data_IF_098889027627
#
_entry.id   IF_098889027627
#
_cell.length_a   1.000
_cell.length_b   1.000
_cell.length_c   1.000
_cell.angle_alpha   90.00
_cell.angle_beta   90.00
_cell.angle_gamma   90.00
#
_symmetry.space_group_name_H-M   'P 1'
#
loop_
_entity.id
_entity.type
_entity.pdbx_description
1 polymer ?
#
# COMPACT_ATOMS: atom_id res chain seq x y z
N UNK A 1 12.63 -3.02 -21.93
CA UNK A 1 12.70 -4.71 -22.94
C UNK A 1 13.33 -5.04 -24.29
N UNK A 2 13.32 -3.97 -25.15
CA UNK A 2 14.37 -4.01 -26.57
C UNK A 2 15.84 -4.35 -26.05
N UNK A 3 16.31 -3.44 -24.93
CA UNK A 3 17.52 -4.05 -24.42
C UNK A 3 17.80 -4.91 -24.08
N UNK A 4 16.83 -5.85 -23.11
CA UNK A 4 16.95 -7.32 -22.77
C UNK A 4 16.88 -8.31 -23.95
N UNK A 5 15.64 -7.95 -24.90
CA UNK A 5 15.99 -9.09 -25.94
C UNK A 5 17.30 -8.90 -26.45
N UNK A 6 17.85 -7.64 -26.76
CA UNK A 6 19.44 -7.35 -27.60
C UNK A 6 20.18 -8.24 -26.92
N UNK A 7 20.31 -8.27 -25.78
CA UNK A 7 21.17 -8.75 -25.13
C UNK A 7 21.24 -10.46 -24.65
N UNK A 8 20.57 -10.86 -24.64
CA UNK A 8 19.60 -12.30 -24.49
C UNK A 8 19.33 -12.39 -23.28
N UNK A 9 18.80 -11.76 -22.52
CA UNK A 9 18.93 -11.82 -21.08
C UNK A 9 17.35 -12.23 -20.44
N UNK A 10 17.57 -12.66 -19.40
CA UNK A 10 15.66 -13.27 -19.56
C UNK A 10 14.91 -11.74 -18.51
N UNK A 11 13.70 -11.41 -19.09
CA UNK A 11 12.94 -10.70 -19.22
C UNK A 11 12.84 -10.20 -17.36
N UNK A 12 12.52 -8.92 -17.02
CA UNK A 12 12.40 -8.80 -16.16
C UNK A 12 11.33 -9.29 -15.43
N UNK A 13 11.36 -9.84 -13.54
CA UNK A 13 10.06 -10.41 -13.04
C UNK A 13 9.43 -8.36 -12.68
N UNK A 14 8.05 -8.24 -12.64
CA UNK A 14 7.58 -6.98 -11.88
C UNK A 14 7.05 -7.43 -10.84
N UNK A 15 7.34 -6.93 -10.31
CA UNK A 15 6.68 -7.00 -8.77
C UNK A 15 6.06 -5.59 -8.74
N UNK A 16 4.47 -5.28 -8.52
CA UNK A 16 3.89 -4.03 -8.45
C UNK A 16 3.19 -4.54 -6.90
N UNK A 17 3.68 -3.12 -6.14
CA UNK A 17 2.99 -2.87 -4.99
C UNK A 17 2.22 -1.50 -4.53
N UNK A 18 1.29 -2.27 -3.95
CA UNK A 18 0.11 -0.71 -4.18
C UNK A 18 -0.30 -0.38 -4.96
N UNK A 19 -0.65 -0.75 -5.74
CA UNK A 19 -1.02 -0.79 -7.24
C UNK A 19 -1.46 -2.12 -8.07
N UNK A 20 -2.14 -2.20 -9.04
CA UNK A 20 -2.27 -3.26 -10.34
C UNK A 20 -3.70 -4.10 -9.87
N UNK A 21 -4.37 -4.12 -8.97
CA UNK A 21 -5.60 -4.83 -8.63
C UNK A 21 -6.91 -4.75 -9.41
N UNK A 22 -6.78 -3.57 -9.81
CA UNK A 22 -8.24 -3.02 -10.47
C UNK A 22 -8.18 -2.96 -11.65
N UNK A 23 -9.65 -3.12 -11.98
CA UNK A 23 -10.07 -3.34 -13.45
C UNK A 23 -9.16 -2.02 -14.41
N UNK A 24 -9.10 -1.11 -14.26
CA UNK A 24 -8.22 0.26 -14.49
C UNK A 24 -6.47 -0.32 -15.23
N UNK A 25 -6.42 -1.36 -14.14
CA UNK A 25 -4.71 -1.52 -14.34
C UNK A 25 -4.56 -2.76 -15.83
N UNK A 26 -5.63 -3.54 -15.87
CA UNK A 26 -5.69 -4.89 -16.89
C UNK A 26 -4.91 -3.97 -18.08
N UNK A 27 -5.55 -2.66 -18.56
CA UNK A 27 -4.48 -2.64 -20.17
C UNK A 27 -3.40 -2.68 -20.12
N UNK A 28 -2.43 -2.34 -18.93
CA UNK A 28 -1.03 -2.26 -18.45
C UNK A 28 -0.64 -3.15 -18.88
N UNK A 29 -1.07 -3.81 -17.54
CA UNK A 29 -0.80 -5.66 -17.61
C UNK A 29 -0.80 -6.13 -18.46
N UNK A 30 -1.71 -6.51 -19.47
CA UNK A 30 -1.99 -7.39 -20.93
C UNK A 30 -0.81 -6.69 -21.91
N UNK A 31 -0.51 -5.31 -21.85
CA UNK A 31 0.69 -5.02 -22.14
C UNK A 31 2.05 -5.65 -22.29
N UNK A 32 2.22 -5.69 -20.71
CA UNK A 32 3.66 -6.36 -20.21
C UNK A 32 3.40 -8.27 -20.55
N UNK A 33 2.15 -8.67 -20.86
CA UNK A 33 1.83 -10.17 -20.91
C UNK A 33 2.47 -10.39 -22.29
N UNK A 34 2.35 -9.52 -23.53
CA UNK A 34 2.28 -9.12 -24.61
C UNK A 34 4.16 -9.88 -24.79
N UNK A 35 4.59 -9.43 -24.39
CA UNK A 35 6.23 -9.83 -23.74
C UNK A 35 6.49 -10.74 -23.33
N UNK A 36 5.91 -11.78 -22.40
CA UNK A 36 5.83 -12.46 -21.84
C UNK A 36 6.68 -12.43 -20.37
N UNK A 37 6.65 -10.98 -19.80
CA UNK A 37 6.58 -10.84 -18.51
C UNK A 37 5.91 -11.23 -17.49
N UNK A 38 6.94 -12.12 -16.42
CA UNK A 38 5.99 -12.32 -15.02
C UNK A 38 5.63 -11.27 -14.15
N UNK A 39 4.86 -11.70 -13.71
CA UNK A 39 4.12 -9.90 -12.76
C UNK A 39 3.51 -10.45 -11.46
N UNK A 40 3.75 -10.30 -10.32
CA UNK A 40 3.71 -10.35 -9.15
C UNK A 40 2.65 -8.70 -8.77
N UNK A 41 1.43 -9.07 -8.13
CA UNK A 41 0.84 -7.89 -7.20
C UNK A 41 0.84 -8.12 -6.31
N UNK A 42 1.28 -7.20 -5.45
CA UNK A 42 0.97 -7.16 -3.91
C UNK A 42 -0.16 -6.07 -3.41
N UNK A 43 -1.15 -6.05 -3.53
CA UNK A 43 -1.65 -4.67 -3.13
C UNK A 43 -3.26 -4.92 -2.14
N UNK A 44 -3.69 -3.88 -1.82
CA UNK A 44 -5.12 -4.10 -0.60
C UNK A 44 -6.23 -3.17 -1.09
N UNK A 45 -6.20 -2.48 -2.07
CA UNK A 45 -7.31 -2.00 -2.92
C UNK A 45 -8.64 -2.55 -3.31
N UNK A 46 -9.35 -2.96 -3.16
CA UNK A 46 -10.62 -3.16 -3.84
C UNK A 46 -10.28 -3.47 -5.61
N UNK A 47 -10.36 -5.29 -5.36
CA UNK A 47 -10.10 -5.47 -6.61
C UNK A 47 -11.01 -5.11 -7.77
N UNK A 48 -12.55 -5.00 -7.38
CA UNK A 48 -13.41 -5.92 -7.79
C UNK A 48 -14.38 -6.60 -7.46
N UNK A 49 -14.99 -6.81 -8.44
CA UNK A 49 -16.32 -8.11 -7.61
C UNK A 49 -15.22 -9.54 -8.19
N UNK A 50 -15.77 -10.48 -7.45
CA UNK A 50 -15.17 -11.37 -7.57
C UNK A 50 -15.92 -12.28 -8.28
N UNK A 51 -15.46 -12.95 -9.28
CA UNK A 51 -15.77 -13.57 -10.50
C UNK A 51 -16.10 -15.00 -10.15
N UNK A 52 -15.18 -15.69 -9.31
CA UNK A 52 -15.29 -16.94 -8.40
C UNK A 52 -14.68 -17.19 -6.99
N UNK A 53 -15.49 -18.00 -6.10
CA UNK A 53 -15.20 -17.99 -4.79
C UNK A 53 -14.59 -19.41 -4.26
N UNK A 54 -13.26 -19.91 -3.87
CA UNK A 54 -13.44 -21.12 -3.42
C UNK A 54 -13.44 -21.12 -1.88
N UNK A 55 -14.41 -22.19 -1.40
CA UNK A 55 -14.44 -22.08 -0.30
C UNK A 55 -13.81 -23.26 0.58
N UNK A 56 -13.68 -23.04 1.85
CA UNK A 56 -13.09 -24.25 3.04
C UNK A 56 -13.31 -25.43 2.77
N UNK A 57 -14.49 -25.72 2.20
CA UNK A 57 -15.63 -26.86 1.99
C UNK A 57 -14.80 -27.78 0.93
N UNK A 58 -13.56 -26.77 0.22
CA UNK A 58 -12.94 -27.09 -1.53
C UNK A 58 -14.00 -26.63 -2.43
N UNK A 59 -15.29 -26.57 -2.27
CA UNK A 59 -16.49 -26.36 -3.35
C UNK A 59 -15.93 -24.58 -3.97
N UNK A 60 -16.23 -24.43 -5.43
CA UNK A 60 -15.67 -23.56 -6.60
C UNK A 60 -17.07 -22.57 -6.63
N UNK A 61 -17.67 -21.81 -6.37
CA UNK A 61 -18.46 -20.92 -6.71
C UNK A 61 -18.59 -20.09 -7.19
N UNK A 62 -19.61 -19.55 -8.29
CA UNK A 62 -20.14 -18.12 -8.55
C UNK A 62 -19.61 -16.86 -7.87
N UNK A 63 -19.08 -15.96 -8.03
CA UNK A 63 -18.56 -14.74 -7.32
C UNK A 63 -19.64 -14.41 -6.79
N UNK A 64 -21.02 -13.98 -7.33
CA UNK A 64 -22.01 -13.39 -7.09
C UNK A 64 -23.23 -14.15 -6.22
N UNK A 65 -23.00 -15.28 -5.81
CA UNK A 65 -23.25 -16.43 -4.91
C UNK A 65 -22.98 -15.30 -3.32
N UNK A 66 -24.02 -15.45 -2.61
CA UNK A 66 -23.70 -15.02 -1.60
C UNK A 66 -23.57 -16.13 -0.33
N UNK A 67 -22.16 -15.93 0.27
CA UNK A 67 -21.32 -16.43 1.43
C UNK A 67 -20.97 -15.90 2.63
N UNK A 68 -20.47 -17.07 3.38
CA UNK A 68 -19.62 -16.68 4.57
C UNK A 68 -18.10 -15.84 3.90
N UNK A 69 -18.10 -14.46 4.01
CA UNK A 69 -16.21 -14.16 3.67
C UNK A 69 -15.19 -15.02 4.67
N UNK A 70 -15.66 -15.14 5.67
CA UNK A 70 -14.54 -16.62 6.89
C UNK A 70 -14.39 -17.49 5.94
N UNK A 71 -15.84 -18.19 4.74
CA UNK A 71 -15.29 -19.36 4.49
C UNK A 71 -14.52 -19.42 2.68
N UNK A 72 -14.26 -18.05 2.51
CA UNK A 72 -13.48 -17.79 1.50
C UNK A 72 -12.08 -18.12 1.58
N UNK A 73 -11.77 -18.67 0.86
CA UNK A 73 -9.60 -19.40 1.07
C UNK A 73 -9.19 -18.87 -0.21
N UNK A 74 -9.92 -18.61 -1.23
CA UNK A 74 -9.25 -17.77 -2.69
C UNK A 74 -10.67 -17.57 -3.64
N UNK A 75 -10.14 -16.64 -3.82
CA UNK A 75 -10.99 -15.77 -5.34
C UNK A 75 -10.02 -15.41 -6.23
N UNK A 76 -11.15 -15.34 -7.05
CA UNK A 76 -10.56 -14.79 -8.59
C UNK A 76 -11.36 -13.61 -9.29
N UNK A 77 -10.59 -12.63 -9.70
CA UNK A 77 -10.98 -11.46 -10.27
C UNK A 77 -10.52 -10.86 -11.42
N UNK A 78 -10.88 -9.89 -12.57
CA UNK A 78 -10.61 -10.03 -13.49
C UNK A 78 -8.85 -9.52 -14.22
N UNK A 79 -8.37 -8.91 -13.31
CA UNK A 79 -7.10 -8.85 -13.65
C UNK A 79 -6.35 -9.88 -13.01
N UNK A 80 -6.48 -11.23 -12.77
CA UNK A 80 -5.93 -12.36 -12.19
C UNK A 80 -5.67 -13.11 -13.62
N UNK A 81 -6.21 -12.87 -14.95
CA UNK A 81 -6.09 -13.34 -16.10
C UNK A 81 -4.57 -13.18 -16.80
N UNK A 82 -4.47 -11.31 -15.83
CA UNK A 82 -2.80 -10.88 -16.70
C UNK A 82 -1.51 -10.51 -15.89
N UNK A 83 -1.78 -11.34 -14.80
CA UNK A 83 -0.66 -11.86 -13.19
C UNK A 83 -0.66 -13.06 -13.37
N UNK A 84 0.93 -13.12 -12.95
CA UNK A 84 1.36 -14.68 -12.38
C UNK A 84 0.62 -14.83 -10.88
N UNK A 85 0.63 -14.50 -10.12
CA UNK A 85 0.75 -14.28 -8.72
C UNK A 85 -0.03 -13.02 -8.46
N UNK A 86 -1.40 -13.06 -7.53
CA UNK A 86 -1.86 -11.85 -7.03
C UNK A 86 -2.05 -12.14 -5.20
N UNK A 87 -1.25 -11.05 -4.93
CA UNK A 87 -1.78 -11.02 -3.43
C UNK A 87 -2.46 -10.09 -3.06
N UNK A 88 -3.90 -10.38 -2.20
CA UNK A 88 -4.51 -9.40 -2.07
C UNK A 88 -5.78 -9.92 -0.96
N UNK A 89 -6.03 -9.16 -0.06
CA UNK A 89 -6.74 -9.61 1.32
C UNK A 89 -8.29 -10.11 0.78
N UNK A 90 -8.70 -9.10 -0.26
CA UNK A 90 -10.36 -9.36 -0.84
C UNK A 90 -10.43 -11.30 -1.28
N UNK A 91 -9.20 -11.62 -2.26
CA UNK A 91 -9.54 -12.42 -2.68
C UNK A 91 -9.63 -14.01 -1.79
N UNK A 92 -9.14 -13.95 -0.24
CA UNK A 92 -9.27 -14.52 0.36
C UNK A 92 -10.75 -14.48 1.78
N UNK A 93 -11.35 -13.37 1.46
CA UNK A 93 -12.88 -13.24 2.17
C UNK A 93 -12.37 -11.73 3.18
N UNK A 94 -11.20 -11.35 3.08
CA UNK A 94 -10.19 -10.05 3.61
C UNK A 94 -10.68 -8.86 3.47
N UNK A 95 -10.37 -7.68 3.95
CA UNK A 95 -10.62 -6.27 3.41
C UNK A 95 -9.52 -5.55 3.53
N UNK A 96 -9.26 -3.83 2.99
CA UNK A 96 -8.22 -3.19 2.54
C UNK A 96 -7.18 -2.75 3.86
N UNK A 97 -7.59 -3.46 5.77
CA UNK A 97 -7.17 -3.15 6.66
C UNK A 97 -5.52 -3.53 6.90
N UNK A 98 -5.60 -4.93 5.73
CA UNK A 98 -4.23 -5.16 5.85
C UNK A 98 -3.24 -4.50 4.79
N UNK A 99 -2.50 -3.47 4.24
CA UNK A 99 -1.77 -2.60 4.04
C UNK A 99 -0.60 -3.70 2.86
N UNK A 100 -0.22 -2.80 1.71
CA UNK A 100 0.51 -3.22 0.75
C UNK A 100 1.91 -3.42 1.11
N UNK A 101 2.17 -2.23 1.85
CA UNK A 101 3.29 -2.71 2.73
C UNK A 101 3.92 -3.38 3.74
N UNK A 102 2.77 -3.99 4.55
CA UNK A 102 2.64 -4.86 5.53
C UNK A 102 3.01 -6.73 4.93
N UNK A 103 1.64 -6.48 3.64
CA UNK A 103 1.58 -7.77 2.60
C UNK A 103 3.18 -8.04 2.24
N UNK A 104 3.69 -7.07 1.95
CA UNK A 104 5.29 -6.80 1.06
C UNK A 104 6.37 -7.13 1.94
N UNK A 105 5.99 -6.80 3.59
CA UNK A 105 6.93 -7.18 4.66
C UNK A 105 6.72 -8.96 4.89
N UNK A 106 5.77 -9.57 5.09
CA UNK A 106 5.53 -10.98 5.31
C UNK A 106 5.70 -11.30 3.76
N UNK A 107 5.65 -11.15 2.55
CA UNK A 107 6.30 -11.91 1.27
C UNK A 107 7.74 -11.79 1.83
N UNK A 108 8.23 -10.93 2.08
CA UNK A 108 10.05 -10.74 1.82
C UNK A 108 10.58 -11.41 3.31
N UNK A 109 9.65 -11.93 4.23
CA UNK A 109 10.33 -12.71 5.19
C UNK A 109 10.10 -14.30 4.81
N UNK A 110 8.82 -14.65 4.01
CA UNK A 110 8.79 -15.59 3.36
C UNK A 110 10.37 -16.12 2.53
N UNK A 111 10.39 -15.10 1.46
CA UNK A 111 10.99 -15.48 0.73
C UNK A 111 12.70 -15.58 1.36
N UNK A 112 13.21 -14.30 2.44
CA UNK A 112 14.24 -15.32 3.18
C UNK A 112 13.83 -14.70 4.78
N UNK A 113 13.50 -15.38 5.50
CA UNK A 113 13.37 -15.43 7.17
C UNK A 113 14.85 -14.83 8.09
N UNK A 114 15.72 -14.61 6.68
CA UNK A 114 16.85 -14.05 7.95
C UNK A 114 16.73 -12.53 7.63
N UNK A 115 16.25 -11.89 6.88
CA UNK A 115 15.42 -10.53 7.01
C UNK A 115 14.70 -10.03 8.31
N UNK A 116 13.92 -11.22 8.95
CA UNK A 116 12.73 -11.05 9.75
C UNK A 116 13.36 -9.76 10.99
N UNK A 117 14.36 -9.94 11.35
CA UNK A 117 14.78 -8.42 12.07
C UNK A 117 15.33 -7.40 12.04
N UNK A 118 15.68 -7.40 10.32
CA UNK A 118 15.85 -6.18 9.65
C UNK A 118 14.38 -5.29 9.64
N UNK A 119 13.21 -5.97 8.97
CA UNK A 119 12.19 -5.30 8.51
C UNK A 119 11.19 -5.42 9.46
N UNK A 120 11.02 -5.95 10.76
CA UNK A 120 9.95 -5.95 11.72
C UNK A 120 9.18 -5.22 11.85
N UNK A 121 9.71 -3.73 11.89
CA UNK A 121 9.09 -2.40 12.36
C UNK A 121 8.31 -1.91 11.02
N UNK A 122 8.84 -2.42 10.01
CA UNK A 122 8.37 -2.09 8.86
C UNK A 122 6.62 -2.02 8.48
N UNK A 123 6.06 -2.94 8.75
CA UNK A 123 4.68 -3.36 9.03
C UNK A 123 3.97 -2.28 9.88
N UNK A 124 4.42 -1.98 11.05
CA UNK A 124 3.65 -0.60 11.78
C UNK A 124 3.55 0.41 11.09
N UNK A 125 4.90 0.59 10.72
CA UNK A 125 4.91 2.00 9.80
C UNK A 125 4.17 2.29 8.33
N UNK A 126 3.95 1.00 7.86
CA UNK A 126 2.91 0.96 6.54
C UNK A 126 1.54 1.05 7.29
N UNK A 127 1.40 0.76 7.98
CA UNK A 127 -0.23 0.37 8.79
C UNK A 127 -0.46 1.87 9.53
N UNK A 128 0.53 1.98 10.21
CA UNK A 128 0.22 3.74 10.30
C UNK A 128 0.34 4.94 9.34
N UNK A 129 1.03 4.37 8.34
CA UNK A 129 1.05 5.70 7.24
C UNK A 129 -0.51 5.69 6.22
N UNK A 130 -0.79 4.27 5.88
CA UNK A 130 -1.97 4.23 5.63
C UNK A 130 -3.07 4.30 6.83
N UNK A 131 -2.99 4.72 7.87
CA UNK A 131 -4.00 4.80 8.62
C UNK A 131 -5.46 3.94 8.59
N UNK A 132 -4.80 2.71 8.50
CA UNK A 132 -5.14 1.28 9.06
C UNK A 132 -5.86 1.39 10.70
N UNK A 133 -6.77 0.85 10.41
CA UNK A 133 -7.27 0.51 12.00
C UNK A 133 -7.91 -0.95 12.46
N UNK A 134 -7.53 -1.95 11.81
CA UNK A 134 -7.55 -3.51 12.29
C UNK A 134 -6.83 -3.71 13.65
N UNK A 135 -7.21 -4.55 14.05
CA UNK A 135 -6.65 -5.50 15.36
C UNK A 135 -5.06 -5.79 14.92
N UNK A 136 -5.15 -6.04 13.72
CA UNK A 136 -3.52 -6.35 13.07
C UNK A 136 -2.67 -5.66 13.43
N UNK A 137 -2.84 -3.73 13.53
CA UNK A 137 -2.10 -2.89 13.18
C UNK A 137 -1.63 -2.63 15.48
N UNK A 138 -2.12 -3.35 16.01
CA UNK A 138 -1.28 -3.52 17.44
C UNK A 138 -0.56 -4.64 17.51
N UNK A 139 -0.74 -5.34 16.82
CA UNK A 139 0.60 -6.69 16.34
C UNK A 139 1.28 -6.25 15.55
N UNK A 140 1.38 -5.56 14.66
CA UNK A 140 2.75 -4.85 14.08
C UNK A 140 3.37 -4.17 14.80
N UNK A 141 2.74 -3.01 15.75
CA UNK A 141 3.33 -2.08 16.76
C UNK A 141 3.92 -2.97 17.71
N UNK A 142 3.06 -4.05 18.53
CA UNK A 142 3.72 -4.58 19.00
C UNK A 142 5.21 -5.17 18.77
N UNK A 143 5.00 -5.82 17.81
CA UNK A 143 6.81 -5.84 17.08
C UNK A 143 7.62 -5.06 16.93
N UNK A 144 6.82 -4.10 16.49
CA UNK A 144 8.10 -2.97 16.61
C UNK A 144 8.69 -2.67 17.88
N UNK A 145 7.62 -2.97 18.96
CA UNK A 145 8.15 -2.24 20.15
C UNK A 145 9.64 -3.06 21.06
N UNK A 146 9.61 -4.27 20.14
CA UNK A 146 10.63 -5.20 20.87
C UNK A 146 12.22 -4.86 20.19
N UNK A 147 11.91 -3.61 18.62
CA UNK A 147 13.15 -3.13 18.41
C UNK A 147 13.21 -1.51 18.96
N UNK A 148 12.60 -1.23 20.11
CA UNK A 148 12.41 -0.54 20.78
C UNK A 148 11.69 1.13 20.45
N UNK A 149 11.23 1.14 19.12
CA UNK A 149 9.79 1.80 18.98
C UNK A 149 8.66 2.11 19.65
N UNK A 150 8.20 3.00 19.84
CA UNK A 150 6.57 3.54 20.09
C UNK A 150 6.29 3.71 18.84
N UNK A 151 5.23 3.73 19.39
CA UNK A 151 3.94 4.20 18.26
C UNK A 151 3.99 5.70 17.77
N UNK A 152 4.11 6.60 18.61
CA UNK A 152 4.48 7.89 18.21
C UNK A 152 5.43 8.15 17.01
N UNK A 153 6.62 7.54 17.68
CA UNK A 153 8.24 7.19 16.76
C UNK A 153 7.18 6.80 15.59
N UNK A 154 6.75 5.68 15.39
CA UNK A 154 6.33 4.99 14.17
C UNK A 154 5.88 6.08 13.40
N UNK A 155 4.58 6.41 13.86
CA UNK A 155 3.55 7.45 13.44
C UNK A 155 4.29 8.47 12.47
N UNK A 156 5.27 9.57 13.39
CA UNK A 156 6.17 10.23 13.12
C UNK A 156 7.21 9.69 11.77
N UNK A 157 7.71 8.59 11.71
CA UNK A 157 8.38 7.94 10.52
C UNK A 157 7.52 7.45 9.45
N UNK A 158 5.88 7.34 9.38
CA UNK A 158 5.30 7.50 8.77
C UNK A 158 4.93 8.53 7.90
N UNK A 159 4.86 9.40 8.82
CA UNK A 159 4.66 11.26 8.24
C UNK A 159 5.93 11.41 7.59
N UNK A 160 6.79 11.23 7.90
CA UNK A 160 7.68 11.99 7.52
C UNK A 160 8.36 11.37 5.95
N UNK A 161 8.00 9.94 5.37
CA UNK A 161 8.10 9.59 4.67
C UNK A 161 7.16 9.81 3.43
N UNK A 162 5.98 9.84 3.82
CA UNK A 162 4.88 10.16 3.35
C UNK A 162 5.39 11.24 2.66
N UNK A 163 5.41 12.68 3.68
CA UNK A 163 6.09 13.87 3.24
C UNK A 163 6.91 14.06 2.44
N UNK A 164 8.08 13.16 2.45
CA UNK A 164 9.15 12.84 1.09
C UNK A 164 8.80 12.98 0.00
N UNK A 165 8.36 11.90 -0.05
CA UNK A 165 7.62 11.23 -0.95
C UNK A 165 6.67 12.08 -1.85
N UNK A 166 5.74 12.84 -1.29
CA UNK A 166 5.01 13.96 -1.70
C UNK A 166 5.36 14.93 -2.12
N UNK A 167 6.06 15.36 -1.28
CA UNK A 167 6.81 16.82 -1.87
C UNK A 167 8.17 16.96 -2.22
N UNK A 168 9.52 15.84 -2.44
CA UNK A 168 10.38 15.56 -2.79
C UNK A 168 10.20 15.18 -4.17
N UNK A 169 8.94 14.29 -4.73
CA UNK A 169 9.36 14.03 -5.91
C UNK A 169 8.99 14.65 -7.51
N UNK A 170 9.34 16.00 -7.14
CA UNK A 170 9.27 16.90 -7.95
C UNK A 170 11.11 17.58 -7.60
N UNK A 171 11.88 17.16 -6.96
CA UNK A 171 13.22 17.38 -7.14
C UNK A 171 13.51 16.26 -7.74
N UNK A 172 14.78 16.42 -8.70
CA UNK A 172 15.11 15.62 -9.67
C UNK A 172 15.61 14.19 -9.12
N UNK A 173 14.89 13.38 -9.30
CA UNK A 173 14.95 11.83 -8.75
C UNK A 173 16.31 11.08 -8.11
N UNK A 174 17.13 12.23 -7.69
CA UNK A 174 17.76 11.54 -6.45
C UNK A 174 17.37 11.22 -5.35
N UNK A 175 16.66 12.38 -4.49
CA UNK A 175 16.08 12.55 -3.15
C UNK A 175 14.98 11.27 -3.22
N UNK A 176 14.17 10.69 -3.74
CA UNK A 176 13.34 9.55 -3.66
C UNK A 176 14.12 8.63 -3.18
N UNK A 177 15.13 8.67 -4.07
CA UNK A 177 16.22 6.72 -3.72
C UNK A 177 17.02 6.98 -2.76
N UNK A 178 17.52 8.54 -2.21
CA UNK A 178 17.97 8.51 -1.10
C UNK A 178 17.11 8.79 0.25
N UNK A 179 15.85 9.02 -0.02
CA UNK A 179 14.85 8.47 0.86
C UNK A 179 14.74 7.38 1.04
N UNK A 180 14.37 6.40 0.45
CA UNK A 180 13.75 4.92 0.18
C UNK A 180 15.16 4.61 0.61
N UNK A 181 16.39 4.40 0.77
CA UNK A 181 17.46 3.95 1.02
C UNK A 181 17.52 4.59 2.25
N UNK A 182 17.09 5.72 2.95
CA UNK A 182 17.13 6.36 3.94
C UNK A 182 16.16 5.77 5.01
N UNK A 183 15.12 5.32 4.60
CA UNK A 183 14.19 4.68 5.50
C UNK A 183 14.99 3.78 6.07
N UNK A 184 15.78 3.29 5.92
CA UNK A 184 16.96 2.00 6.55
C UNK A 184 17.82 2.86 7.77
N UNK A 185 17.59 4.35 7.70
CA UNK A 185 18.67 5.18 8.42
C UNK A 185 18.21 6.09 9.09
N UNK A 186 16.21 6.51 9.05
CA UNK A 186 15.42 7.44 9.35
C UNK A 186 15.72 6.96 10.59
N UNK A 187 15.32 5.91 11.01
CA UNK A 187 15.35 4.88 12.10
C UNK A 187 16.72 5.63 13.01
N UNK A 188 17.57 5.15 12.50
CA UNK A 188 18.84 5.89 13.03
C UNK A 188 19.35 6.89 13.23
N UNK A 189 18.32 8.10 12.28
CA UNK A 189 18.69 9.39 12.70
C UNK A 189 17.17 10.31 13.17
N UNK A 190 17.29 9.85 14.85
CA UNK A 190 15.69 10.78 15.39
C UNK A 190 15.73 12.42 15.30
N UNK A 191 17.29 13.00 15.45
CA UNK A 191 17.45 14.20 14.56
C UNK A 191 17.03 14.77 13.72
N UNK A 192 17.01 13.95 12.44
CA UNK A 192 16.31 14.27 10.90
C UNK A 192 14.83 14.02 11.22
N UNK A 193 14.33 12.84 11.63
CA UNK A 193 12.60 12.83 11.77
C UNK A 193 12.27 13.89 12.39
N UNK A 194 12.65 14.03 13.75
CA UNK A 194 12.22 15.41 14.47
C UNK A 194 12.18 16.70 13.42
N UNK A 195 12.99 16.89 12.54
CA UNK A 195 13.26 18.12 11.45
C UNK A 195 12.45 17.87 10.46
N UNK A 196 12.49 16.78 9.83
CA UNK A 196 11.11 16.68 9.18
C UNK A 196 10.04 16.55 9.33
N UNK A 197 9.37 16.18 10.37
CA UNK A 197 8.47 16.16 10.87
C UNK A 197 7.70 17.35 11.40
N UNK A 198 8.36 18.78 11.74
CA UNK A 198 8.53 20.21 12.98
C UNK A 198 8.31 20.54 11.02
N UNK A 199 9.13 20.51 9.83
CA UNK A 199 8.45 21.00 8.90
C UNK A 199 7.24 20.83 8.09
N UNK A 200 6.96 18.98 8.21
CA UNK A 200 5.34 18.74 7.49
C UNK A 200 4.46 19.49 8.18
N UNK A 201 4.79 19.62 9.83
CA UNK A 201 3.17 20.31 10.53
C UNK A 201 3.53 21.77 10.21
N UNK A 202 4.35 22.23 9.70
CA UNK A 202 4.57 24.13 9.46
C UNK A 202 3.84 23.81 7.86
N UNK A 203 3.77 22.69 6.91
CA UNK A 203 3.29 23.52 5.83
C UNK A 203 1.84 22.93 6.00
N UNK A 204 1.67 21.48 6.97
CA UNK A 204 0.31 21.18 7.07
C UNK A 204 -0.58 22.42 7.70
N UNK A 205 -0.11 22.97 8.48
CA UNK A 205 -0.87 24.12 9.16
C UNK A 205 -0.89 25.30 8.23
N UNK A 206 -0.04 25.73 7.08
CA UNK A 206 -0.12 26.61 6.70
C UNK A 206 -1.09 26.48 5.39
N UNK A 207 -0.99 24.85 4.82
CA UNK A 207 -2.15 25.05 3.80
C UNK A 207 -3.66 24.70 4.84
N UNK A 208 -3.47 24.10 5.10
CA UNK A 208 -5.10 24.25 6.61
C UNK A 208 -5.44 25.54 6.75
N UNK A 209 -4.93 26.33 7.23
CA UNK A 209 -5.25 27.72 7.17
C UNK A 209 -5.46 28.19 5.86
N UNK A 210 -5.13 28.22 4.49
CA UNK A 210 -5.42 28.68 3.51
C UNK A 210 -6.65 28.15 3.21
N UNK A 211 -6.77 26.83 3.44
CA UNK A 211 -8.00 26.35 2.68
C UNK A 211 -9.19 26.18 3.52
N UNK A 212 -9.16 26.18 4.68
CA UNK A 212 -10.04 26.46 5.81
C UNK A 212 -11.28 27.31 5.26
N UNK A 213 -10.80 28.59 5.11
CA UNK A 213 -11.72 29.97 5.38
C UNK A 213 -12.48 29.38 3.92
N UNK A 214 -12.41 28.52 2.53
CA UNK A 214 -12.78 28.28 1.58
C UNK A 214 -13.62 26.74 1.63
N UNK A 215 -13.75 26.60 2.70
CA UNK A 215 -14.97 25.60 2.91
C UNK A 215 -16.47 25.52 2.38
N UNK A 216 -17.44 25.64 1.88
CA UNK A 216 -18.39 26.03 2.01
C UNK A 216 -19.03 24.58 2.33
N UNK A 217 -20.20 25.12 2.74
CA UNK A 217 -21.31 23.95 3.71
C UNK A 217 -22.45 23.78 3.07
N UNK A 218 -22.78 22.90 2.10
CA UNK A 218 -24.13 22.88 1.19
C UNK A 218 -24.90 21.85 1.92
N UNK A 219 -26.19 22.13 2.02
CA UNK A 219 -27.10 21.20 2.75
C UNK A 219 -27.93 20.48 1.24
N UNK A 220 -27.97 19.49 1.26
CA UNK A 220 -28.83 18.54 0.10
C UNK A 220 -30.50 18.58 0.92
N UNK A 221 -31.11 18.48 -0.28
CA UNK A 221 -32.94 18.40 0.36
C UNK A 221 -33.17 17.29 1.28
N UNK A 222 -31.93 16.06 1.22
CA UNK A 222 -32.62 14.77 2.17
C UNK A 222 -31.63 15.32 3.83
N UNK A 223 -31.55 16.67 3.62
CA UNK A 223 -30.90 17.00 5.12
C UNK A 223 -29.36 16.86 5.72
N UNK A 224 -28.57 15.80 4.59
CA UNK A 224 -27.66 15.86 4.89
C UNK A 224 -26.55 16.97 4.49
N UNK A 225 -25.33 17.34 4.75
CA UNK A 225 -24.44 18.23 4.56
C UNK A 225 -22.97 18.09 4.00
N UNK A 226 -22.56 18.70 3.28
CA UNK A 226 -21.60 17.99 2.26
C UNK A 226 -20.57 19.66 2.86
N UNK A 227 -19.19 19.55 2.94
CA UNK A 227 -18.61 20.36 3.05
C UNK A 227 -17.77 20.30 1.50
N UNK A 228 -17.89 21.39 0.69
CA UNK A 228 -16.81 20.95 -0.69
C UNK A 228 -15.77 22.36 -0.52
N UNK A 229 -14.74 22.00 -0.29
CA UNK A 229 -13.47 22.75 -0.60
C UNK A 229 -12.99 22.93 -2.02
N UNK A 230 -12.90 24.22 -2.44
CA UNK A 230 -12.97 24.70 -3.83
C UNK A 230 -11.04 25.21 -4.00
N UNK A 231 -10.12 23.82 -4.20
CA UNK A 231 -8.87 24.26 -4.05
C UNK A 231 -8.72 24.99 -5.91
N UNK A 232 -8.32 26.37 -6.04
CA UNK A 232 -7.07 26.42 -7.12
C UNK A 232 -5.93 26.01 -7.13
#
# INVERSE_FOLDING_TARGET
>A
LEDFERHGQKLPLIVLLDNGSTEEDIVALMQAKIYDIEIVVLDHHFPGELITKTLKSGETIDGSTECNNEDIIAGTVAVDEYVDTHVNPYLVGGDSQITAGALATEVAHIINPDVEDLVKHLPAIAVLGDRAEADEVEQYVKLASEKGYDREQLKKIAECIDFEAYFLRFMNGRGIIDTILGVDNLDKHPKMVEALYKEYLKRVDTQMKAALPNIKRVKLENGIYFNVLDVE
#
